data_IF_304573929876
#
_entry.id   IF_304573929876
#
_cell.length_a   1.000
_cell.length_b   1.000
_cell.length_c   1.000
_cell.angle_alpha   90.00
_cell.angle_beta   90.00
_cell.angle_gamma   90.00
#
_symmetry.space_group_name_H-M   'P 1'
#
loop_
_entity.id
_entity.type
_entity.pdbx_description
1 polymer ?
#
# COMPACT_ATOMS: atom_id res chain seq x y z
N UNK A 1 0.33 -14.87 -3.49
CA UNK A 1 -0.49 -15.25 -2.81
C UNK A 1 -1.43 -14.47 -2.04
N UNK A 2 -0.84 -14.13 -1.14
CA UNK A 2 -1.43 -13.29 0.30
C UNK A 2 -2.28 -11.58 -0.50
N UNK A 3 -1.43 -11.06 -1.69
CA UNK A 3 -1.72 -9.97 -2.47
C UNK A 3 -3.43 -10.77 -2.90
N UNK A 4 -3.36 -11.80 -3.99
CA UNK A 4 -4.48 -12.14 -4.42
C UNK A 4 -5.64 -12.29 -3.71
N UNK A 5 -5.17 -13.21 -2.29
CA UNK A 5 -6.14 -13.42 -1.61
C UNK A 5 -6.62 -12.27 -0.79
N UNK A 6 -6.26 -11.40 -0.82
CA UNK A 6 -6.77 -9.64 -0.38
C UNK A 6 -7.72 -9.44 -1.02
N UNK A 7 -7.23 -9.20 -2.62
CA UNK A 7 -8.05 -8.63 -3.51
C UNK A 7 -9.28 -9.42 -3.77
N UNK A 8 -9.78 -10.91 -3.59
CA UNK A 8 -10.75 -11.57 -3.36
C UNK A 8 -11.81 -10.86 -2.61
N UNK A 9 -11.96 -10.20 -1.40
CA UNK A 9 -12.19 -9.83 -0.02
C UNK A 9 -12.84 -8.12 -0.67
N UNK A 10 -12.10 -7.93 -1.64
CA UNK A 10 -12.78 -6.18 -1.54
C UNK A 10 -14.24 -6.15 -2.27
N UNK A 11 -15.16 -5.42 -1.53
CA UNK A 11 -16.36 -4.75 -1.65
C UNK A 11 -16.53 -5.06 -3.11
N UNK A 12 -17.64 -4.82 -3.49
CA UNK A 12 -17.88 -4.51 -4.86
C UNK A 12 -18.11 -3.03 -5.38
N UNK A 13 -18.02 -2.49 -6.21
CA UNK A 13 -17.93 -1.31 -6.50
C UNK A 13 -16.69 -0.34 -6.18
N UNK A 14 -15.83 -0.98 -5.14
CA UNK A 14 -14.39 -0.39 -5.16
C UNK A 14 -13.38 0.65 -5.98
N UNK A 15 -13.88 2.10 -6.17
CA UNK A 15 -13.01 2.46 -6.78
C UNK A 15 -11.77 3.03 -6.57
N UNK A 16 -11.38 2.95 -5.21
CA UNK A 16 -10.35 3.40 -4.29
C UNK A 16 -10.08 2.86 -3.01
N UNK A 17 -8.35 2.10 -3.23
CA UNK A 17 -7.94 2.10 -1.83
C UNK A 17 -6.71 3.12 -1.72
N UNK A 18 -6.81 2.84 0.06
CA UNK A 18 -5.23 3.31 0.62
C UNK A 18 -4.61 1.92 1.04
N UNK A 19 -3.54 2.20 0.55
CA UNK A 19 -2.97 1.00 0.47
C UNK A 19 -1.05 1.09 1.28
N UNK A 20 -0.74 0.61 2.45
CA UNK A 20 0.27 0.80 3.21
C UNK A 20 0.28 -0.58 4.07
N UNK A 21 1.89 -0.75 4.64
CA UNK A 21 1.97 -1.83 5.06
C UNK A 21 3.70 -2.08 4.96
N UNK A 22 3.81 -3.43 5.13
CA UNK A 22 5.20 -4.44 4.38
C UNK A 22 5.42 -3.86 3.09
N UNK A 23 6.92 -3.26 2.09
CA UNK A 23 7.06 -2.67 1.33
C UNK A 23 6.91 -3.62 -0.34
N UNK A 24 7.21 -5.39 0.06
CA UNK A 24 7.64 -6.27 -1.10
C UNK A 24 5.41 -6.98 -1.04
N UNK A 25 4.59 -6.66 0.05
CA UNK A 25 3.39 -6.82 -0.35
C UNK A 25 3.03 -5.86 -0.37
N UNK A 26 2.75 -4.45 -0.36
CA UNK A 26 2.44 -3.44 -1.01
C UNK A 26 2.42 -2.69 -1.96
N UNK A 27 3.96 -3.67 -2.59
CA UNK A 27 4.13 -3.42 -4.26
C UNK A 27 3.42 -4.19 -5.05
N UNK A 28 2.81 -5.49 -4.41
CA UNK A 28 2.43 -6.37 -5.52
C UNK A 28 0.83 -6.34 -5.03
N UNK A 29 -0.05 -6.00 -3.67
CA UNK A 29 -1.00 -5.53 -3.79
C UNK A 29 -1.38 -4.18 -4.56
N UNK A 30 -0.36 -3.44 -4.65
CA UNK A 30 -0.95 -1.81 -5.56
C UNK A 30 -1.36 -2.81 -7.33
N UNK A 31 -0.16 -3.63 -7.60
CA UNK A 31 -0.23 -3.89 -8.66
C UNK A 31 -1.79 -4.70 -9.04
N UNK A 32 -2.00 -5.24 -8.08
CA UNK A 32 -3.25 -6.16 -8.11
C UNK A 32 -4.43 -5.72 -8.50
N UNK A 33 -4.28 -4.45 -7.27
CA UNK A 33 -5.33 -3.66 -7.63
C UNK A 33 -5.76 -2.94 -8.62
N UNK A 34 -4.85 -2.21 -9.31
CA UNK A 34 -4.93 -1.37 -10.20
C UNK A 34 -5.08 -2.27 -11.99
N UNK A 35 -4.51 -3.54 -11.71
CA UNK A 35 -4.90 -4.22 -12.95
C UNK A 35 -6.51 -4.46 -12.60
N UNK A 36 -7.08 -4.25 -11.10
CA UNK A 36 -9.03 -4.14 -11.24
C UNK A 36 -9.30 -2.97 -11.64
N UNK A 37 -8.27 -2.03 -12.26
CA UNK A 37 -8.91 -0.26 -12.17
C UNK A 37 -9.46 0.26 -10.97
N UNK A 38 -8.91 -0.18 -10.04
CA UNK A 38 -8.91 0.58 -8.48
C UNK A 38 -7.41 1.60 -8.32
N UNK A 39 -7.98 2.47 -8.28
CA UNK A 39 -6.75 4.01 -8.31
C UNK A 39 -6.11 3.37 -6.42
N UNK A 40 -4.93 3.19 -5.99
CA UNK A 40 -4.19 3.01 -5.00
C UNK A 40 -3.80 4.68 -4.74
N UNK A 41 -3.85 4.74 -2.97
CA UNK A 41 -3.34 5.82 -2.23
C UNK A 41 -2.26 5.16 -1.11
N UNK A 42 -1.34 6.35 -1.12
CA UNK A 42 -0.38 5.88 0.15
C UNK A 42 -0.94 7.48 1.43
N UNK A 43 -0.63 7.06 2.81
CA UNK A 43 -0.60 8.01 3.24
C UNK A 43 0.71 8.36 3.76
N UNK A 44 0.91 9.96 3.48
CA UNK A 44 2.29 9.88 3.70
C UNK A 44 2.53 10.52 5.09
N UNK A 45 3.41 9.92 6.26
CA UNK A 45 3.93 10.53 7.49
C UNK A 45 4.91 11.24 7.82
N UNK A 46 5.02 12.29 8.66
CA UNK A 46 5.99 12.63 9.30
C UNK A 46 6.17 12.18 10.82
N UNK A 47 7.75 11.65 10.76
CA UNK A 47 7.88 10.58 12.45
C UNK A 47 9.06 11.63 13.14
N UNK A 48 8.23 11.92 13.87
CA UNK A 48 9.19 12.64 15.05
C UNK A 48 9.22 11.86 16.31
N UNK A 49 10.33 11.87 16.94
CA UNK A 49 10.81 10.34 18.33
C UNK A 49 11.65 11.51 19.19
N UNK A 50 11.24 11.48 20.21
CA UNK A 50 11.75 12.43 21.55
C UNK A 50 11.85 11.30 22.31
N UNK A 51 12.93 11.30 22.91
CA UNK A 51 13.93 10.85 24.23
C UNK A 51 13.34 11.73 25.28
N UNK A 52 12.70 11.53 25.93
CA UNK A 52 12.29 11.93 27.53
C UNK A 52 13.41 11.53 28.59
N UNK A 53 13.61 12.65 29.36
CA UNK A 53 14.27 12.26 30.73
C UNK A 53 14.20 11.17 31.54
N UNK A 54 13.33 10.78 31.59
CA UNK A 54 12.71 9.35 32.49
C UNK A 54 13.11 8.33 30.83
N UNK A 55 13.80 8.34 30.33
CA UNK A 55 14.30 7.07 29.50
C UNK A 55 12.66 6.78 28.74
N UNK A 56 11.55 7.02 28.57
CA UNK A 56 10.62 7.05 27.95
C UNK A 56 11.12 7.37 26.32
N UNK A 57 10.76 6.80 25.26
CA UNK A 57 11.15 6.89 23.90
C UNK A 57 9.25 6.79 23.35
N UNK A 58 9.07 8.55 22.73
CA UNK A 58 7.64 8.55 22.55
C UNK A 58 8.18 8.81 20.97
N UNK A 59 6.92 8.18 20.02
CA UNK A 59 7.15 8.21 18.51
C UNK A 59 5.83 9.08 18.23
N UNK A 60 5.82 10.35 17.37
CA UNK A 60 4.93 10.67 16.80
C UNK A 60 4.46 10.67 15.55
N UNK A 61 3.64 10.11 14.52
CA UNK A 61 3.39 10.28 13.45
C UNK A 61 2.71 11.62 13.09
N UNK A 62 2.74 12.25 12.46
CA UNK A 62 1.83 12.89 11.80
C UNK A 62 1.04 12.99 10.33
N UNK A 63 0.00 12.67 9.84
CA UNK A 63 -0.59 12.72 8.33
C UNK A 63 -0.19 14.41 8.10
N UNK A 64 0.70 14.05 6.36
CA UNK A 64 0.40 14.92 5.82
C UNK A 64 0.02 15.21 4.77
N UNK A 65 0.07 14.19 3.76
CA UNK A 65 -0.99 13.88 2.92
C UNK A 65 -1.32 12.51 2.00
N UNK A 66 -1.96 12.59 1.58
CA UNK A 66 -2.20 11.14 0.42
C UNK A 66 -1.52 11.38 -0.69
N UNK A 67 -0.78 10.25 -0.79
CA UNK A 67 0.36 10.13 -2.76
C UNK A 67 -0.44 9.48 -3.31
N UNK A 68 -0.58 9.30 -4.34
CA UNK A 68 -1.21 8.46 -5.59
C UNK A 68 -0.15 7.16 -5.84
N UNK A 69 -0.09 6.68 -6.01
CA UNK A 69 0.43 5.55 -6.55
C UNK A 69 0.90 5.51 -7.96
N UNK A 70 1.88 5.76 -8.47
CA UNK A 70 2.21 5.27 -9.68
C UNK A 70 1.75 4.25 -10.54
N UNK A 71 1.16 4.52 -11.75
CA UNK A 71 0.32 3.45 -12.50
C UNK A 71 1.47 2.03 -12.67
N UNK A 72 1.64 0.94 -11.89
CA UNK A 72 2.64 0.05 -11.98
C UNK A 72 1.57 -1.65 -12.53
N UNK A 73 0.50 -1.40 -13.88
CA UNK A 73 -0.67 -1.76 -14.54
C UNK A 73 0.46 -2.64 -15.01
N UNK A 74 -0.68 -3.95 -14.90
CA UNK A 74 -0.60 -5.18 -15.85
C UNK A 74 1.01 -5.99 -15.87
N UNK A 75 0.84 -6.95 -15.00
CA UNK A 75 1.96 -7.99 -14.60
C UNK A 75 2.59 -8.16 -16.26
N UNK A 76 3.77 -8.64 -16.22
CA UNK A 76 4.34 -8.82 -17.57
C UNK A 76 3.59 -10.49 -17.62
N UNK A 77 3.49 -10.75 -18.70
CA UNK A 77 2.41 -11.69 -19.27
C UNK A 77 3.24 -13.12 -18.62
N UNK A 78 2.86 -13.99 -17.80
CA UNK A 78 2.94 -15.00 -18.07
C UNK A 78 3.54 -15.81 -18.58
N UNK A 79 5.41 -15.37 -19.40
CA UNK A 79 5.90 -16.31 -20.11
C UNK A 79 4.80 -17.63 -20.31
N UNK A 80 4.06 -17.92 -21.79
CA UNK A 80 3.05 -19.31 -21.61
C UNK A 80 4.73 -19.96 -22.23
N UNK A 81 4.92 -20.51 -21.26
CA UNK A 81 5.56 -21.51 -21.19
C UNK A 81 5.15 -22.89 -21.84
N UNK A 82 6.17 -22.61 -23.21
CA UNK A 82 5.12 -23.79 -23.89
C UNK A 82 6.08 -25.28 -23.41
#
# INVERSE_FOLDING_TARGET
RLARDLVSRIPEGTGHALVQGEFTLTCQLVRCLQAYGITCWAATTERDVEKRPDGMKVSRFRFVRLRRYPDLGLAPEEEKGG
#
